data_IF_940928763840
#
_entry.id   IF_940928763840
#
_cell.length_a   1.000
_cell.length_b   1.000
_cell.length_c   1.000
_cell.angle_alpha   90.00
_cell.angle_beta   90.00
_cell.angle_gamma   90.00
#
_symmetry.space_group_name_H-M   'P 1'
#
loop_
_entity.id
_entity.type
_entity.pdbx_description
1 polymer ?
#
# COMPACT_ATOMS: atom_id res chain seq x y z
N UNK A 1 -5.07 -0.20 -9.17
CA UNK A 1 -5.33 0.99 -10.17
C UNK A 1 -5.91 2.48 -9.66
N UNK A 2 -5.32 3.28 -10.50
CA UNK A 2 -5.98 4.64 -10.65
C UNK A 2 -6.35 5.58 -11.14
N UNK A 3 -7.74 6.24 -11.05
CA UNK A 3 -8.13 6.91 -11.61
C UNK A 3 -8.06 8.22 -11.30
N UNK A 4 -7.70 9.14 -12.39
CA UNK A 4 -7.97 10.94 -11.82
C UNK A 4 -9.07 11.35 -12.82
N UNK A 5 -9.93 12.15 -11.89
CA UNK A 5 -11.35 12.73 -11.93
C UNK A 5 -11.33 14.45 -12.08
N UNK A 6 -11.38 14.50 -13.24
CA UNK A 6 -11.19 16.30 -12.97
C UNK A 6 -12.82 16.48 -13.20
N UNK A 7 -13.58 17.81 -12.40
CA UNK A 7 -14.56 17.97 -12.59
C UNK A 7 -14.76 19.83 -12.58
N UNK A 8 -13.82 20.10 -12.70
CA UNK A 8 -13.24 21.59 -12.98
C UNK A 8 -13.15 22.36 -12.10
N UNK A 9 -13.59 22.10 -10.94
CA UNK A 9 -13.67 22.84 -9.64
C UNK A 9 -12.14 22.12 -8.91
N UNK A 10 -12.36 20.53 -8.76
CA UNK A 10 -11.31 19.86 -8.05
C UNK A 10 -10.44 18.83 -8.71
N UNK A 11 -9.75 18.57 -8.40
CA UNK A 11 -9.04 17.27 -9.33
C UNK A 11 -9.08 16.23 -8.14
N UNK A 12 -9.56 14.55 -8.55
CA UNK A 12 -9.47 13.65 -7.30
C UNK A 12 -8.94 12.51 -8.19
N UNK A 13 -8.41 11.73 -7.25
CA UNK A 13 -7.23 10.87 -7.77
C UNK A 13 -7.70 9.47 -6.75
N UNK A 14 -8.36 8.93 -7.46
CA UNK A 14 -9.30 7.63 -6.63
C UNK A 14 -8.03 6.35 -6.96
N UNK A 15 -7.72 6.07 -5.78
CA UNK A 15 -6.86 4.85 -6.08
C UNK A 15 -7.38 3.95 -5.48
N UNK A 16 -7.52 2.54 -5.97
CA UNK A 16 -7.81 1.19 -5.36
C UNK A 16 -6.75 -0.09 -5.78
N UNK A 17 -6.35 -0.50 -4.46
CA UNK A 17 -4.86 -1.25 -4.24
C UNK A 17 -5.39 -2.44 -4.01
N UNK A 18 -5.27 -3.53 -3.74
CA UNK A 18 -5.09 -4.82 -3.30
C UNK A 18 -3.75 -5.43 -2.59
N UNK A 19 -3.69 -5.54 -1.26
CA UNK A 19 -2.05 -5.70 -0.93
C UNK A 19 -1.35 -7.40 -1.31
N UNK A 20 -0.37 -7.36 -1.59
CA UNK A 20 0.09 -8.92 -1.72
C UNK A 20 -0.26 -9.65 -0.53
N UNK A 21 -0.93 -10.98 -0.45
CA UNK A 21 -1.77 -11.83 -0.11
C UNK A 21 -0.54 -12.56 0.89
N UNK A 22 -1.11 -13.32 1.41
CA UNK A 22 0.10 -14.97 2.92
C UNK A 22 0.48 -15.48 1.79
N UNK A 23 1.51 -14.96 1.20
CA UNK A 23 2.25 -16.23 0.56
C UNK A 23 3.27 -15.40 -0.39
N UNK A 24 3.26 -14.17 -0.25
CA UNK A 24 3.62 -13.15 -1.01
C UNK A 24 5.44 -12.94 0.02
N UNK A 25 6.56 -12.76 -0.77
CA UNK A 25 7.36 -12.13 0.06
C UNK A 25 7.63 -11.13 0.93
N UNK A 26 8.50 -10.66 1.84
CA UNK A 26 8.67 -9.43 2.40
C UNK A 26 9.34 -8.58 1.40
N UNK A 27 9.74 -8.74 0.47
CA UNK A 27 10.42 -7.76 -0.42
C UNK A 27 8.93 -7.29 -1.76
N UNK A 28 8.20 -8.56 -1.76
CA UNK A 28 7.18 -8.40 -2.63
C UNK A 28 6.29 -7.11 -2.30
N UNK A 29 6.18 -7.25 -0.77
CA UNK A 29 5.05 -6.30 0.08
C UNK A 29 5.73 -4.95 0.33
N UNK A 30 6.90 -5.36 0.39
CA UNK A 30 7.86 -3.82 0.81
C UNK A 30 7.33 -2.59 -0.66
N UNK A 31 8.05 -3.51 -1.43
CA UNK A 31 7.83 -3.11 -2.98
C UNK A 31 6.91 -2.26 -3.34
N UNK A 32 5.96 -3.67 -2.96
CA UNK A 32 3.87 -2.66 -3.33
C UNK A 32 3.86 -1.72 -2.61
N UNK A 33 4.44 -1.64 -1.12
CA UNK A 33 4.21 -0.12 -0.48
C UNK A 33 4.78 0.90 -0.82
N UNK A 34 6.07 1.11 -1.22
CA UNK A 34 7.20 2.11 -1.65
C UNK A 34 6.44 2.31 -2.97
N UNK A 35 5.97 1.71 -4.07
CA UNK A 35 5.62 2.23 -5.32
C UNK A 35 4.15 2.25 -5.42
N UNK A 36 3.41 2.46 -4.14
CA UNK A 36 1.96 3.43 -3.90
C UNK A 36 2.26 4.31 -3.15
N UNK A 37 3.69 4.57 -2.21
CA UNK A 37 4.20 5.79 -1.55
C UNK A 37 4.69 6.64 -2.87
N UNK A 38 5.54 6.27 -3.35
CA UNK A 38 5.76 7.13 -4.24
C UNK A 38 4.93 7.67 -5.45
N UNK A 39 3.87 6.75 -5.77
CA UNK A 39 2.53 7.31 -6.50
C UNK A 39 1.94 8.83 -5.78
N UNK A 40 1.54 8.31 -4.70
CA UNK A 40 0.94 9.13 -4.00
C UNK A 40 1.54 10.36 -3.40
N UNK A 41 2.92 10.57 -3.67
CA UNK A 41 3.92 11.68 -4.18
C UNK A 41 3.98 12.64 -4.68
N UNK A 42 3.20 11.45 -5.99
CA UNK A 42 3.10 12.41 -7.36
C UNK A 42 1.87 13.35 -7.42
N UNK A 43 0.98 12.85 -6.54
CA UNK A 43 -0.01 13.74 -6.73
C UNK A 43 0.26 15.02 -5.88
N UNK A 44 -0.95 16.49 -6.49
CA UNK A 44 -0.48 17.72 -6.26
C UNK A 44 -0.89 18.14 -4.89
N UNK A 45 -0.85 19.17 -3.95
CA UNK A 45 -1.34 18.99 -2.69
C UNK A 45 -2.92 19.56 -2.44
N UNK A 46 -3.21 20.20 -3.68
CA UNK A 46 -4.17 20.77 -4.46
C UNK A 46 -5.38 19.89 -5.05
N UNK A 47 -5.14 18.38 -5.09
CA UNK A 47 -5.80 17.41 -5.94
C UNK A 47 -6.54 16.33 -4.06
N UNK A 48 -7.35 16.00 -4.35
CA UNK A 48 -8.07 15.41 -3.35
C UNK A 48 -7.93 13.81 -3.48
N UNK A 49 -7.12 13.45 -2.47
CA UNK A 49 -6.61 11.75 -2.49
C UNK A 49 -7.96 10.88 -1.86
N UNK A 50 -7.98 9.86 -2.12
CA UNK A 50 -9.23 8.63 -2.15
C UNK A 50 -8.35 7.39 -2.68
N UNK A 51 -7.88 6.44 -0.83
CA UNK A 51 -6.92 5.75 -1.70
C UNK A 51 -8.13 4.38 -0.54
N UNK A 52 -8.64 3.46 -1.49
CA UNK A 52 -9.44 2.39 -0.67
C UNK A 52 -9.10 1.11 -1.52
N UNK A 53 -9.33 -0.38 -0.82
CA UNK A 53 -9.32 -1.31 -1.18
C UNK A 53 -8.62 -2.16 -0.07
N UNK A 54 -8.86 -3.42 -0.12
CA UNK A 54 -8.14 -4.49 1.00
C UNK A 54 -6.57 -4.28 0.86
N UNK A 55 -6.25 -3.52 1.89
CA UNK A 55 -4.60 -3.68 2.23
C UNK A 55 -4.19 -4.52 3.08
N UNK A 56 -5.42 -5.15 3.43
CA UNK A 56 -4.76 -6.98 4.29
C UNK A 56 -3.57 -6.38 5.28
N UNK A 57 -4.56 -5.66 6.03
CA UNK A 57 -3.59 -5.03 7.02
C UNK A 57 -3.83 -5.84 8.29
N UNK A 58 -2.79 -7.04 8.59
CA UNK A 58 -2.30 -7.72 9.07
C UNK A 58 -1.28 -6.83 10.12
N UNK A 59 -1.66 -6.64 11.21
CA UNK A 59 -0.77 -5.40 12.33
C UNK A 59 0.01 -6.66 12.49
N UNK A 60 1.48 -6.51 12.42
CA UNK A 60 2.51 -7.35 12.96
C UNK A 60 2.52 -6.03 14.03
N UNK A 61 2.03 -5.73 15.02
CA UNK A 61 1.80 -5.09 16.37
C UNK A 61 2.34 -6.21 17.35
N UNK A 62 4.32 -5.52 16.97
CA UNK A 62 4.97 -5.60 18.08
C UNK A 62 5.56 -7.25 18.15
N UNK A 63 6.91 -7.13 17.88
CA UNK A 63 8.10 -7.10 18.89
C UNK A 63 9.31 -6.97 17.82
N UNK A 64 10.13 -6.04 18.31
CA UNK A 64 11.67 -5.71 18.14
C UNK A 64 11.41 -6.66 20.07
N UNK A 65 12.33 -7.85 18.97
CA UNK A 65 13.29 -8.50 19.93
C UNK A 65 13.34 -10.07 19.11
N UNK A 66 14.95 -9.83 18.52
CA UNK A 66 15.33 -10.66 17.85
C UNK A 66 14.86 -11.51 16.76
N UNK A 67 16.29 -11.37 15.92
CA UNK A 67 16.54 -12.03 15.00
C UNK A 67 15.71 -13.73 15.27
N UNK A 68 15.79 -14.82 13.89
CA UNK A 68 15.86 -16.18 14.15
C UNK A 68 14.40 -16.92 14.23
N UNK A 69 13.40 -17.50 13.17
CA UNK A 69 12.89 -18.45 12.84
C UNK A 69 12.79 -18.06 11.43
N UNK A 70 13.55 -18.91 10.68
CA UNK A 70 12.93 -19.62 8.95
C UNK A 70 12.86 -21.17 9.76
N UNK A 71 12.24 -21.19 10.30
CA UNK A 71 11.89 -23.17 10.67
C UNK A 71 10.58 -23.30 10.63
N UNK A 72 10.09 -23.63 9.60
CA UNK A 72 9.42 -24.90 9.34
C UNK A 72 7.76 -24.79 9.70
N UNK A 73 7.06 -25.19 8.89
CA UNK A 73 5.70 -25.67 9.30
C UNK A 73 4.72 -26.63 8.02
N UNK A 74 5.72 -27.59 7.30
CA UNK A 74 5.06 -28.53 6.75
C UNK A 74 4.63 -28.34 5.52
#
# INVERSE_FOLDING_TARGET
MAVKVDTGKTVMRIISAYAPQVGCTSEEKSSFYEDLEQYVHTIGDEEVLLLGGDLNGHNDAKRALDEDDCRGLN
#
